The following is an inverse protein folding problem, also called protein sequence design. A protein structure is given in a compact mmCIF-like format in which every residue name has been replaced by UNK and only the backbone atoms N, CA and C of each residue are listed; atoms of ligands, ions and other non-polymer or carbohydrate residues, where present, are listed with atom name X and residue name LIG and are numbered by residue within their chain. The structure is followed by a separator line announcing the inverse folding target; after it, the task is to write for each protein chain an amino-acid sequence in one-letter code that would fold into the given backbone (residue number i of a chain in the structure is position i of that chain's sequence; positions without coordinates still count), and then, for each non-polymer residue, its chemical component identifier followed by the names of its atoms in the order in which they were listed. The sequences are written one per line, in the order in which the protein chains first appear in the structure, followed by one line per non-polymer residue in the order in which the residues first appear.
data_IF_178474604335
#
_entry.id   IF_178474604335
#
_cell.length_a   1.000
_cell.length_b   1.000
_cell.length_c   1.000
_cell.angle_alpha   90.00
_cell.angle_beta   90.00
_cell.angle_gamma   90.00
#
_symmetry.space_group_name_H-M   'P 1'
#
loop_
_entity.id
_entity.type
_entity.pdbx_description
1 polymer ?
#
# COMPACT_ATOMS: atom_id res chain seq x y z
N UNK A 1 3.78 -21.26 12.33
CA UNK A 1 3.12 -22.17 12.68
C UNK A 1 4.01 -23.41 13.34
N UNK A 2 2.87 -23.83 14.66
CA UNK A 2 3.57 -25.08 14.82
C UNK A 2 2.65 -26.23 14.09
N UNK A 3 3.53 -27.22 13.36
CA UNK A 3 2.76 -28.26 12.45
C UNK A 3 3.00 -29.36 13.43
N UNK A 4 2.06 -30.45 12.84
CA UNK A 4 1.94 -32.09 13.70
C UNK A 4 2.71 -32.66 12.33
N UNK A 5 3.49 -33.11 12.06
CA UNK A 5 4.16 -34.26 11.26
C UNK A 5 3.84 -35.63 11.72
N UNK A 6 3.61 -35.69 13.21
CA UNK A 6 3.43 -37.64 13.49
C UNK A 6 1.93 -37.72 13.16
N UNK A 7 2.10 -39.07 12.62
CA UNK A 7 0.76 -39.96 12.62
C UNK A 7 -0.48 -40.47 13.60
N UNK A 8 0.31 -39.18 15.04
CA UNK A 8 -0.70 -39.30 15.75
C UNK A 8 -1.01 -38.04 16.44
N UNK A 9 -1.79 -37.61 17.46
CA UNK A 9 -2.78 -36.26 17.86
C UNK A 9 -1.05 -35.67 18.66
N UNK A 10 -1.14 -34.91 18.52
CA UNK A 10 -0.38 -33.97 19.57
C UNK A 10 -1.12 -33.04 20.50
N UNK A 11 -0.21 -32.33 21.67
CA UNK A 11 -0.88 -31.13 22.58
C UNK A 11 -0.02 -30.90 22.98
N UNK A 12 -0.47 -29.47 23.08
CA UNK A 12 0.48 -28.29 23.72
C UNK A 12 -0.07 -27.71 24.85
N UNK A 13 1.08 -26.99 25.60
CA UNK A 13 0.41 -25.83 26.79
C UNK A 13 1.54 -24.80 27.41
N UNK A 14 1.13 -23.82 27.50
CA UNK A 14 2.58 -22.84 28.26
C UNK A 14 3.04 -23.28 29.17
N UNK A 15 2.87 -24.06 30.17
CA UNK A 15 3.34 -24.74 31.10
C UNK A 15 3.54 -26.21 30.99
N UNK A 16 4.84 -26.88 31.39
CA UNK A 16 4.67 -28.51 31.45
C UNK A 16 3.99 -29.08 32.36
N UNK A 17 3.42 -28.03 33.84
CA UNK A 17 2.27 -28.75 34.55
C UNK A 17 1.05 -28.09 34.07
N UNK A 18 0.53 -27.48 33.20
CA UNK A 18 -0.51 -27.57 32.58
C UNK A 18 -1.61 -28.38 32.43
N UNK A 19 -2.64 -27.61 33.60
CA UNK A 19 -3.57 -29.46 33.58
C UNK A 19 -4.74 -29.34 32.76
N UNK A 20 -4.53 -28.31 31.21
CA UNK A 20 -5.31 -28.00 30.04
C UNK A 20 -4.68 -28.64 29.02
N UNK A 21 -4.43 -29.21 28.37
CA UNK A 21 -3.44 -28.75 26.91
C UNK A 21 -4.61 -28.95 26.01
N UNK A 22 -3.98 -28.21 24.61
CA UNK A 22 -4.55 -27.85 23.39
C UNK A 22 -3.89 -28.79 22.19
N UNK A 23 -4.95 -29.37 21.78
CA UNK A 23 -5.46 -30.57 20.92
C UNK A 23 -4.59 -30.42 19.44
N UNK A 24 -3.31 -31.07 18.86
CA UNK A 24 -3.15 -30.89 17.26
C UNK A 24 -3.06 -32.02 16.51
N UNK A 25 -4.36 -32.41 15.99
CA UNK A 25 -4.39 -33.36 15.23
C UNK A 25 -3.68 -34.01 13.97
N UNK A 26 -3.37 -34.77 13.99
CA UNK A 26 -1.94 -35.67 13.10
C UNK A 26 -2.07 -35.23 11.86
N UNK A 27 -0.90 -34.57 11.50
CA UNK A 27 -1.35 -33.87 10.35
C UNK A 27 -2.31 -32.06 10.00
N UNK A 28 -2.79 -31.98 11.56
CA UNK A 28 -2.87 -30.42 11.48
C UNK A 28 -1.96 -29.43 11.50
N UNK A 29 -1.90 -28.28 12.20
CA UNK A 29 -1.11 -27.20 12.81
C UNK A 29 -2.20 -26.45 13.46
N UNK A 30 -1.46 -25.24 13.88
CA UNK A 30 -1.83 -24.60 14.96
C UNK A 30 -1.07 -23.53 14.56
N UNK A 31 -2.00 -21.67 14.37
CA UNK A 31 -1.12 -20.58 14.52
C UNK A 31 -0.55 -20.31 15.50
N UNK A 32 0.63 -19.48 15.47
CA UNK A 32 1.62 -19.05 16.73
C UNK A 32 1.67 -17.84 16.86
N UNK A 33 0.25 -16.97 15.70
CA UNK A 33 0.38 -15.16 16.09
C UNK A 33 -0.28 -15.08 17.08
N UNK A 34 -1.34 -15.53 17.54
CA UNK A 34 -2.15 -15.58 18.38
C UNK A 34 -1.38 -15.31 19.83
N UNK A 35 -0.65 -16.54 20.05
CA UNK A 35 0.27 -16.91 21.05
C UNK A 35 1.16 -16.26 21.17
N UNK A 36 1.92 -15.54 20.20
CA UNK A 36 2.96 -14.72 19.91
C UNK A 36 2.68 -12.97 20.51
N UNK A 37 1.35 -12.79 19.66
CA UNK A 37 -0.05 -11.44 19.44
C UNK A 37 0.50 -10.98 21.07
N UNK A 38 -0.20 -11.97 22.47
CA UNK A 38 -0.31 -11.77 23.61
C UNK A 38 0.84 -11.61 24.13
N UNK A 39 2.20 -11.31 23.53
CA UNK A 39 3.33 -11.71 24.57
C UNK A 39 3.90 -10.11 24.54
N UNK A 40 4.86 -9.56 25.21
CA UNK A 40 5.65 -8.60 25.39
C UNK A 40 6.67 -8.84 24.29
N UNK A 41 6.58 -7.46 23.47
CA UNK A 41 8.22 -7.46 22.75
C UNK A 41 9.36 -7.75 23.03
N UNK A 42 10.00 -8.18 22.76
CA UNK A 42 11.44 -9.08 23.06
C UNK A 42 11.64 -10.48 24.07
N UNK A 43 10.71 -10.78 24.55
CA UNK A 43 10.21 -12.41 24.90
C UNK A 43 10.46 -13.42 24.66
N UNK A 44 10.99 -14.17 25.12
CA UNK A 44 11.38 -15.76 24.37
C UNK A 44 9.69 -16.45 25.19
N UNK A 45 9.11 -17.27 24.18
CA UNK A 45 8.56 -18.49 24.80
C UNK A 45 8.45 -19.78 25.22
N UNK A 46 8.29 -20.08 25.95
CA UNK A 46 8.22 -21.95 25.92
C UNK A 46 7.11 -22.23 25.97
N UNK A 47 6.66 -22.99 24.81
CA UNK A 47 5.64 -24.13 24.47
C UNK A 47 6.08 -26.12 24.82
N UNK A 48 5.28 -26.18 25.02
CA UNK A 48 5.30 -27.80 25.78
C UNK A 48 4.33 -28.57 24.76
N UNK A 49 5.52 -29.55 24.76
CA UNK A 49 4.63 -30.15 23.30
C UNK A 49 4.98 -31.45 23.81
N UNK A 50 3.79 -33.06 23.71
CA UNK A 50 3.59 -33.81 23.88
C UNK A 50 2.54 -35.00 22.95
N UNK A 51 2.73 -36.22 22.58
CA UNK A 51 1.76 -36.98 22.48
C UNK A 51 0.48 -37.01 23.37
N UNK A 52 -0.93 -37.22 22.91
CA UNK A 52 -1.71 -36.70 23.40
C UNK A 52 -2.38 -38.36 23.71
N UNK A 53 -2.90 -38.02 25.42
CA UNK A 53 -3.42 -39.36 25.54
C UNK A 53 -4.74 -39.94 24.56
N UNK A 54 -4.68 -41.66 24.29
CA UNK A 54 -5.44 -42.14 23.52
C UNK A 54 -5.89 -43.49 23.77
N UNK A 55 -7.10 -43.50 23.94
CA UNK A 55 -7.71 -44.75 24.51
C UNK A 55 -7.09 -44.83 26.15
N UNK A 56 -6.90 -46.42 26.23
CA UNK A 56 -6.23 -46.43 27.59
C UNK A 56 -4.76 -45.90 27.93
N UNK A 57 -4.31 -45.32 26.50
CA UNK A 57 -2.69 -45.02 26.73
C UNK A 57 -2.80 -43.41 27.59
N UNK A 58 -2.11 -43.29 28.30
CA UNK A 58 -1.65 -41.86 28.74
C UNK A 58 -0.47 -40.77 27.76
N UNK A 59 -0.76 -39.79 27.97
CA UNK A 59 -0.05 -38.60 27.66
C UNK A 59 1.64 -39.15 27.43
N UNK A 60 2.01 -38.63 26.63
CA UNK A 60 3.61 -38.81 26.55
C UNK A 60 4.49 -37.85 27.24
N UNK A 61 5.70 -38.17 27.45
CA UNK A 61 6.34 -36.87 27.92
C UNK A 61 6.67 -35.36 27.30
N UNK A 62 6.23 -34.68 28.19
CA UNK A 62 6.20 -33.52 27.44
C UNK A 62 7.62 -33.08 26.85
N UNK A 63 7.88 -32.15 25.47
CA UNK A 63 9.25 -31.84 25.23
C UNK A 63 9.31 -30.23 24.86
N UNK A 64 10.31 -29.55 25.55
CA UNK A 64 10.06 -27.71 25.84
C UNK A 64 10.59 -27.89 24.19
N UNK A 65 9.88 -26.59 23.67
CA UNK A 65 10.12 -25.83 22.50
C UNK A 65 9.86 -23.98 22.58
N UNK A 66 11.13 -24.13 22.64
CA UNK A 66 11.54 -22.21 22.77
C UNK A 66 11.46 -21.31 21.16
N UNK A 67 10.09 -20.57 21.31
CA UNK A 67 9.68 -19.68 20.13
C UNK A 67 10.55 -18.74 20.22
N UNK A 68 11.83 -18.15 19.40
CA UNK A 68 12.37 -16.70 19.67
C UNK A 68 11.21 -15.49 19.93
N UNK A 69 11.63 -14.69 20.60
CA UNK A 69 11.27 -13.09 20.54
C UNK A 69 10.80 -12.87 19.27
N UNK A 70 10.01 -11.61 18.83
CA UNK A 70 9.48 -11.43 17.60
C UNK A 70 10.56 -10.12 17.90
N UNK A 71 11.38 -9.23 17.00
CA UNK A 71 12.07 -8.46 16.77
C UNK A 71 11.44 -7.35 17.39
N UNK A 72 12.18 -6.43 18.20
CA UNK A 72 11.49 -5.08 18.61
C UNK A 72 11.16 -4.21 17.05
N UNK A 73 9.24 -3.32 17.62
CA UNK A 73 8.84 -2.61 16.92
C UNK A 73 9.58 -1.33 16.45
N UNK A 74 9.69 -1.35 14.96
CA UNK A 74 10.51 -0.44 14.38
C UNK A 74 9.73 1.47 14.21
N UNK A 75 10.20 1.83 14.32
CA UNK A 75 10.50 3.29 14.47
C UNK A 75 9.65 3.96 13.21
N UNK A 76 8.37 4.45 13.51
CA UNK A 76 7.52 4.77 12.76
C UNK A 76 7.68 5.43 11.44
N UNK A 77 7.32 5.58 10.71
CA UNK A 77 7.74 6.44 9.30
C UNK A 77 7.12 8.05 9.43
N UNK A 78 8.20 9.18 9.09
CA UNK A 78 7.38 10.64 9.44
C UNK A 78 7.00 10.87 8.27
N UNK A 79 6.34 12.07 8.32
CA UNK A 79 5.55 12.86 7.39
C UNK A 79 6.55 12.91 5.94
N UNK A 80 8.09 13.56 6.30
CA UNK A 80 8.80 14.18 6.30
C UNK A 80 9.76 12.88 5.33
N UNK A 81 9.75 11.53 5.58
CA UNK A 81 9.85 10.44 4.96
C UNK A 81 8.98 10.09 3.80
N UNK A 82 8.01 10.74 3.14
CA UNK A 82 7.11 10.23 2.35
C UNK A 82 6.96 11.46 1.04
N UNK A 83 7.08 10.97 -0.31
CA UNK A 83 6.41 11.62 -1.08
C UNK A 83 5.47 10.90 -1.95
N UNK A 84 4.98 11.74 -2.93
CA UNK A 84 3.47 11.04 -3.09
C UNK A 84 2.28 12.02 -4.43
N UNK A 85 2.32 11.46 -5.38
CA UNK A 85 1.49 11.57 -6.43
C UNK A 85 -0.12 11.13 -6.41
N UNK A 86 -0.46 11.23 -7.17
CA UNK A 86 -1.88 10.85 -7.39
C UNK A 86 -2.25 9.44 -7.63
N UNK A 87 -1.26 8.85 -8.41
CA UNK A 87 -1.13 7.31 -8.56
C UNK A 87 0.10 6.76 -7.94
N UNK A 88 0.85 7.32 -6.89
CA UNK A 88 2.29 6.78 -6.19
C UNK A 88 2.75 7.39 -4.87
N UNK A 89 2.83 5.96 -3.76
CA UNK A 89 3.40 6.94 -2.28
C UNK A 89 4.62 6.06 -2.57
N UNK A 90 5.84 7.30 -2.21
CA UNK A 90 6.91 6.09 -2.23
C UNK A 90 7.70 6.64 -0.76
N UNK A 91 8.42 6.05 0.66
CA UNK A 91 9.12 5.99 1.23
C UNK A 91 10.28 6.41 1.28
N UNK A 92 10.84 7.46 1.52
CA UNK A 92 12.48 7.98 1.02
C UNK A 92 13.24 7.40 2.72
N UNK A 93 13.04 6.45 2.94
CA UNK A 93 14.30 5.62 4.22
C UNK A 93 15.30 5.56 3.39
N UNK A 94 16.69 5.42 3.62
CA UNK A 94 17.77 4.61 3.58
C UNK A 94 17.31 2.98 3.36
N UNK A 95 17.77 2.46 2.19
CA UNK A 95 17.26 0.93 2.12
C UNK A 95 18.30 0.36 3.26
N UNK A 96 17.12 -0.92 3.84
CA UNK A 96 17.89 -1.41 4.82
C UNK A 96 16.63 -3.17 4.76
N UNK A 97 17.86 -4.04 4.50
CA UNK A 97 16.69 -4.88 3.67
C UNK A 97 16.31 -6.07 4.98
N UNK A 98 16.47 -5.63 6.36
CA UNK A 98 15.51 -5.39 7.66
C UNK A 98 13.66 -5.67 7.44
N UNK A 99 13.36 -4.47 6.60
CA UNK A 99 12.35 -4.11 6.41
C UNK A 99 11.44 -4.21 5.63
N UNK A 100 10.37 -4.70 5.61
CA UNK A 100 9.36 -4.50 5.01
C UNK A 100 8.10 -3.51 5.31
N UNK A 101 7.65 -3.06 4.51
CA UNK A 101 6.68 -1.92 4.25
C UNK A 101 5.21 -2.42 3.43
N UNK A 102 4.35 -1.66 4.46
CA UNK A 102 2.72 -1.96 4.14
C UNK A 102 1.90 -1.08 3.85
N UNK A 103 1.06 -0.81 3.29
CA UNK A 103 0.09 -0.18 3.17
C UNK A 103 -1.75 -0.48 3.41
N UNK A 104 -2.55 0.45 3.60
CA UNK A 104 -3.79 -0.35 4.43
C UNK A 104 -4.41 1.22 4.12
N UNK A 105 -6.23 0.69 3.87
CA UNK A 105 -7.22 1.45 3.10
C UNK A 105 -7.24 2.27 4.97
N UNK A 106 -7.00 1.50 5.95
CA UNK A 106 -7.94 1.78 7.80
C UNK A 106 -7.25 1.80 8.00
N UNK A 107 -7.05 2.89 9.25
CA UNK A 107 -6.05 2.82 10.20
C UNK A 107 -6.02 1.84 11.10
N UNK A 108 -6.96 0.73 11.32
CA UNK A 108 -7.35 -0.53 12.14
C UNK A 108 -6.66 -1.63 11.69
N UNK A 109 -6.82 -1.72 10.33
CA UNK A 109 -6.54 -2.94 9.55
C UNK A 109 -5.00 -2.83 9.46
N UNK A 110 -4.42 -4.62 9.37
CA UNK A 110 -3.32 -4.86 9.00
C UNK A 110 -3.14 -4.71 7.41
N UNK A 111 -2.16 -4.40 6.86
CA UNK A 111 -1.50 -4.37 5.71
C UNK A 111 -1.79 -5.78 5.22
N UNK A 112 -2.45 -5.87 3.71
CA UNK A 112 -2.79 -7.66 3.48
C UNK A 112 -1.60 -7.37 2.24
N UNK A 113 -0.77 -7.20 2.33
CA UNK A 113 0.91 -7.24 1.67
C UNK A 113 1.52 -6.59 2.20
N UNK A 114 2.67 -7.11 2.47
CA UNK A 114 4.26 -6.68 2.65
C UNK A 114 5.34 -6.88 1.50
N UNK A 115 6.04 -5.34 1.89
CA UNK A 115 6.92 -5.89 0.31
C UNK A 115 8.34 -5.10 0.82
N UNK A 116 9.41 -5.69 -0.01
CA UNK A 116 10.68 -4.63 0.34
C UNK A 116 11.25 -3.38 -0.42
N UNK A 117 10.11 -3.36 -1.37
CA UNK A 117 9.84 -2.37 -2.23
C UNK A 117 9.19 -0.63 -1.55
N UNK A 118 9.41 0.22 -1.42
CA UNK A 118 9.54 1.30 -0.75
C UNK A 118 8.72 2.17 -1.84
N UNK A 119 8.24 1.91 -2.64
CA UNK A 119 7.57 2.79 -3.31
C UNK A 119 5.69 1.96 -3.94
N UNK A 120 4.89 2.24 -3.53
CA UNK A 120 3.44 1.63 -3.68
C UNK A 120 3.43 2.21 -5.13
N UNK A 121 3.00 1.07 -6.15
CA UNK A 121 2.17 1.84 -7.48
C UNK A 121 0.78 1.41 -7.23
N UNK A 122 -0.34 2.60 -7.71
CA UNK A 122 -1.59 2.62 -8.06
C UNK A 122 -2.63 2.40 -6.85
N UNK A 123 -2.24 3.26 -5.69
CA UNK A 123 -3.36 3.77 -5.18
C UNK A 123 -4.09 5.07 -5.72
N UNK A 124 -5.26 5.24 -5.25
CA UNK A 124 -6.21 5.91 -5.97
C UNK A 124 -5.96 7.12 -5.13
N UNK A 125 -6.09 7.91 -6.87
CA UNK A 125 -6.45 9.54 -6.65
C UNK A 125 -6.89 10.07 -5.35
N UNK A 126 -7.18 11.26 -4.37
CA UNK A 126 -7.61 11.75 -3.40
C UNK A 126 -8.17 10.77 -1.88
N UNK A 127 -7.41 9.82 -2.19
CA UNK A 127 -7.71 8.81 -1.03
C UNK A 127 -6.42 8.72 -0.22
N UNK A 128 -6.50 8.31 1.19
CA UNK A 128 -5.90 8.39 2.67
C UNK A 128 -5.50 6.70 2.61
N UNK A 129 -4.54 6.60 2.91
CA UNK A 129 -3.78 5.37 2.84
C UNK A 129 -3.12 5.33 4.38
N UNK A 130 -2.78 4.45 4.91
CA UNK A 130 -2.13 4.11 5.90
C UNK A 130 -0.93 3.51 5.78
N UNK A 131 0.59 4.14 5.76
CA UNK A 131 1.65 3.45 5.64
C UNK A 131 2.40 2.59 6.77
N UNK A 132 3.14 1.89 6.72
CA UNK A 132 3.80 1.40 8.25
C UNK A 132 4.65 0.23 7.33
N UNK A 133 5.78 -0.03 8.28
CA UNK A 133 6.75 -0.85 8.47
C UNK A 133 7.37 -1.76 9.50
N UNK A 134 7.47 -2.85 9.34
CA UNK A 134 7.83 -3.70 10.38
C UNK A 134 9.02 -4.72 9.97
N UNK A 135 10.20 -5.34 10.78
CA UNK A 135 11.34 -5.77 10.36
C UNK A 135 10.72 -7.25 10.53
N UNK A 136 11.01 -7.43 8.80
CA UNK A 136 10.69 -9.15 7.98
C UNK A 136 11.11 -10.23 9.11
N UNK A 137 10.10 -11.59 8.55
CA UNK A 137 10.33 -12.07 9.11
C UNK A 137 11.76 -12.87 8.45
N UNK A 138 12.66 -13.57 9.36
CA UNK A 138 13.61 -14.55 8.79
C UNK A 138 13.17 -16.18 9.15
N UNK A 139 14.38 -17.28 8.49
CA UNK A 139 14.13 -18.61 8.38
C UNK A 139 14.17 -18.52 10.16
N UNK A 140 15.15 -17.71 11.21
CA UNK A 140 15.14 -17.73 12.62
C UNK A 140 14.19 -17.20 13.32
N UNK A 141 13.71 -16.18 12.67
CA UNK A 141 12.95 -14.89 13.63
C UNK A 141 11.75 -14.85 12.79
N UNK A 142 10.30 -14.90 13.70
CA UNK A 142 9.43 -13.87 13.40
C UNK A 142 9.57 -12.36 13.14
N UNK A 143 8.13 -11.79 12.13
CA UNK A 143 8.05 -10.45 11.71
C UNK A 143 8.19 -9.53 12.88
N UNK A 144 8.70 -8.17 13.29
CA UNK A 144 7.80 -7.75 14.25
C UNK A 144 6.76 -7.33 14.25
N UNK A 145 5.82 -6.73 14.87
CA UNK A 145 4.43 -5.64 15.05
C UNK A 145 5.54 -4.45 13.95
N UNK A 146 4.17 -4.10 13.33
CA UNK A 146 4.15 -3.22 12.52
C UNK A 146 4.29 -2.19 13.73
N UNK A 147 5.42 -1.20 12.91
CA UNK A 147 5.51 0.25 13.70
C UNK A 147 3.78 1.44 13.25
N UNK A 148 3.72 2.46 13.94
CA UNK A 148 2.63 3.38 14.06
C UNK A 148 2.77 3.46 12.50
N UNK A 149 1.09 3.60 12.08
CA UNK A 149 1.04 3.77 11.00
C UNK A 149 0.41 5.43 10.84
N UNK A 150 1.25 6.17 9.12
CA UNK A 150 1.73 7.27 8.80
C UNK A 150 -0.20 7.36 7.94
N UNK A 151 -1.04 8.18 8.22
CA UNK A 151 -1.77 8.96 7.05
C UNK A 151 -1.09 9.22 6.02
N UNK A 152 -1.22 9.09 4.65
CA UNK A 152 -1.40 9.59 3.85
C UNK A 152 -1.92 10.06 2.42
N UNK A 153 -2.60 10.86 2.44
CA UNK A 153 -3.51 11.29 1.57
C UNK A 153 -2.83 11.46 -0.11
N UNK A 154 -3.22 10.55 -0.99
CA UNK A 154 -2.94 11.13 -2.29
C UNK A 154 -3.44 12.07 -2.93
N UNK A 155 -3.02 13.31 -3.50
CA UNK A 155 -3.62 14.36 -4.52
C UNK A 155 -4.56 13.95 -5.21
N UNK A 156 -5.77 14.75 -5.37
CA UNK A 156 -6.50 14.44 -6.69
C UNK A 156 -5.90 14.43 -7.78
N UNK A 157 -6.49 14.30 -8.87
CA UNK A 157 -6.46 14.59 -10.35
C UNK A 157 -7.27 14.58 -11.48
N UNK A 158 -7.55 15.00 -11.95
CA UNK A 158 -8.00 16.16 -13.19
C UNK A 158 -8.53 14.61 -14.09
N UNK A 159 -9.32 14.79 -14.68
CA UNK A 159 -9.91 13.83 -15.67
C UNK A 159 -10.86 15.06 -16.29
N UNK A 160 -10.99 14.09 -18.31
CA UNK A 160 -11.93 14.72 -19.06
C UNK A 160 -13.01 14.00 -19.05
N UNK A 161 -14.55 14.26 -18.27
CA UNK A 161 -15.36 13.29 -18.98
C UNK A 161 -15.73 13.53 -20.04
N UNK A 162 -16.87 12.77 -20.82
CA UNK A 162 -17.62 12.75 -21.97
C UNK A 162 -17.75 11.60 -23.16
N UNK A 163 -18.50 11.43 -23.98
CA UNK A 163 -18.51 10.40 -24.90
C UNK A 163 -17.49 10.01 -25.09
N UNK A 164 -17.74 8.44 -25.58
CA UNK A 164 -16.08 7.79 -26.13
C UNK A 164 -15.99 8.04 -27.81
N UNK A 165 -14.12 8.31 -26.99
CA UNK A 165 -13.53 8.67 -28.23
C UNK A 165 -12.50 9.83 -28.13
N UNK A 166 -11.95 10.77 -29.30
CA UNK A 166 -11.15 11.89 -28.68
C UNK A 166 -11.42 12.52 -28.08
N UNK A 167 -10.78 13.67 -26.79
CA UNK A 167 -11.27 14.48 -26.41
C UNK A 167 -11.00 15.10 -27.70
N UNK A 168 -11.95 16.16 -27.89
CA UNK A 168 -12.14 17.60 -29.03
C UNK A 168 -12.12 19.05 -28.19
N UNK A 169 -11.81 19.66 -28.75
CA UNK A 169 -11.43 21.44 -28.24
C UNK A 169 -12.25 22.40 -29.56
N UNK A 170 -12.72 23.18 -28.83
CA UNK A 170 -13.49 24.43 -29.83
C UNK A 170 -12.47 25.82 -30.02
N UNK A 171 -11.70 26.13 -30.68
CA UNK A 171 -10.91 26.83 -30.76
C UNK A 171 -11.36 28.29 -31.77
N UNK A 172 -11.25 29.66 -31.64
CA UNK A 172 -11.91 30.46 -32.58
C UNK A 172 -10.97 31.57 -32.19
N UNK A 173 -9.84 31.73 -33.21
CA UNK A 173 -9.18 32.89 -33.16
C UNK A 173 -9.17 33.75 -34.38
N UNK A 174 -8.79 35.55 -34.39
CA UNK A 174 -8.56 36.76 -35.31
C UNK A 174 -7.27 36.61 -35.86
N UNK A 175 -6.97 36.85 -37.10
CA UNK A 175 -5.98 36.78 -37.56
C UNK A 175 -5.26 38.29 -36.82
N UNK A 176 -4.09 37.92 -36.98
CA UNK A 176 -2.92 38.51 -36.01
C UNK A 176 -2.70 38.64 -34.57
N UNK A 177 -3.51 37.28 -33.82
CA UNK A 177 -3.69 37.15 -32.16
C UNK A 177 -2.57 35.95 -32.05
N UNK A 178 -1.85 36.45 -31.09
CA UNK A 178 -0.65 35.83 -30.44
C UNK A 178 -1.43 34.24 -30.03
N UNK A 179 -0.66 33.11 -29.85
CA UNK A 179 -1.83 31.62 -29.70
C UNK A 179 -2.42 31.72 -28.23
N UNK A 180 -1.34 32.07 -27.27
CA UNK A 180 -2.21 32.80 -25.98
C UNK A 180 -3.77 33.09 -25.82
N UNK A 181 -3.79 34.21 -26.55
CA UNK A 181 -4.90 34.96 -27.30
C UNK A 181 -6.08 34.21 -27.45
N UNK A 182 -6.20 33.32 -27.93
CA UNK A 182 -6.91 32.67 -28.69
C UNK A 182 -7.78 31.37 -27.46
N UNK A 183 -9.16 31.65 -27.66
CA UNK A 183 -9.67 30.92 -26.55
C UNK A 183 -9.81 29.81 -26.62
N UNK A 184 -9.98 28.84 -25.21
CA UNK A 184 -9.67 26.90 -25.74
C UNK A 184 -10.92 26.65 -24.88
N UNK A 185 -11.73 25.98 -25.50
CA UNK A 185 -13.07 25.44 -24.44
C UNK A 185 -13.31 24.11 -24.86
N UNK A 186 -13.26 22.96 -23.97
CA UNK A 186 -13.74 21.30 -24.68
C UNK A 186 -14.94 21.75 -25.36
N UNK A 187 -14.92 20.98 -26.32
CA UNK A 187 -16.11 20.77 -26.95
C UNK A 187 -17.39 20.28 -26.33
N UNK A 188 -18.49 20.80 -26.73
CA UNK A 188 -19.86 20.06 -26.37
C UNK A 188 -19.92 18.89 -25.88
N UNK A 189 -20.23 18.34 -24.56
CA UNK A 189 -20.35 16.73 -24.39
C UNK A 189 -19.10 16.59 -23.42
N UNK A 190 -18.37 17.39 -23.34
CA UNK A 190 -16.67 17.31 -22.42
C UNK A 190 -16.61 17.95 -21.20
N UNK A 191 -15.84 17.54 -19.91
CA UNK A 191 -15.91 18.71 -18.64
C UNK A 191 -15.11 17.88 -18.19
N UNK A 192 -14.31 18.77 -17.44
CA UNK A 192 -13.50 18.62 -16.78
C UNK A 192 -13.98 18.12 -15.11
N UNK A 193 -13.98 17.12 -14.80
CA UNK A 193 -14.02 16.27 -13.10
C UNK A 193 -12.59 15.89 -12.66
N UNK A 194 -13.09 16.32 -11.19
CA UNK A 194 -11.89 15.23 -10.46
C UNK A 194 -12.05 13.92 -10.61
N UNK A 195 -11.25 12.55 -9.79
CA UNK A 195 -11.14 11.60 -9.69
C UNK A 195 -12.25 10.90 -9.38
N UNK A 196 -13.71 11.41 -8.27
CA UNK A 196 -14.62 11.19 -7.70
C UNK A 196 -15.96 11.83 -8.83
N UNK A 197 -15.42 12.22 -10.06
CA UNK A 197 -16.21 12.25 -11.24
C UNK A 197 -17.30 13.92 -10.60
N UNK A 198 -16.61 14.70 -10.09
CA UNK A 198 -17.19 16.17 -9.49
C UNK A 198 -16.99 16.93 -10.68
N UNK A 199 -17.54 17.70 -11.48
CA UNK A 199 -16.96 19.33 -12.29
C UNK A 199 -16.66 19.77 -11.80
N UNK A 200 -15.28 20.35 -12.20
CA UNK A 200 -14.49 21.42 -11.67
C UNK A 200 -14.55 22.13 -13.03
N UNK A 201 -14.61 23.21 -12.43
CA UNK A 201 -14.42 24.82 -13.36
C UNK A 201 -13.38 25.28 -13.77
N UNK A 202 -12.50 25.87 -14.65
CA UNK A 202 -11.22 26.21 -14.80
C UNK A 202 -11.53 26.99 -16.09
N UNK A 203 -10.38 27.29 -16.87
CA UNK A 203 -10.35 27.91 -18.06
C UNK A 203 -8.72 26.98 -18.75
N UNK A 204 -9.65 26.88 -19.84
CA UNK A 204 -8.04 25.78 -20.86
C UNK A 204 -7.10 27.29 -21.80
N UNK A 205 -5.90 27.48 -22.01
CA UNK A 205 -5.07 27.83 -22.40
C UNK A 205 -4.25 27.08 -23.21
N UNK A 206 -3.62 27.88 -24.74
CA UNK A 206 -2.64 27.41 -25.33
C UNK A 206 -1.71 27.59 -24.46
N UNK A 207 -0.55 26.73 -24.25
CA UNK A 207 1.01 26.97 -23.19
C UNK A 207 1.94 26.94 -24.05
N UNK A 208 2.01 25.99 -25.27
CA UNK A 208 3.38 26.15 -25.72
C UNK A 208 3.58 25.48 -27.28
N UNK A 209 4.36 25.22 -28.26
CA UNK A 209 4.58 24.33 -29.53
C UNK A 209 5.28 22.91 -28.50
N UNK A 210 5.28 21.89 -29.84
CA UNK A 210 6.01 21.05 -29.47
C UNK A 210 7.63 20.77 -29.64
N UNK A 211 8.01 21.59 -29.67
CA UNK A 211 9.35 22.43 -29.31
C UNK A 211 9.36 23.24 -28.39
N UNK A 212 8.82 23.40 -27.62
CA UNK A 212 8.61 24.19 -26.35
C UNK A 212 8.79 25.80 -26.14
N UNK A 213 8.59 26.37 -27.63
CA UNK A 213 7.88 28.21 -27.75
C UNK A 213 6.66 28.40 -26.74
N UNK A 214 6.82 29.29 -26.04
CA UNK A 214 5.63 30.07 -25.28
C UNK A 214 4.80 30.38 -26.21
N UNK A 215 3.14 30.20 -26.12
CA UNK A 215 2.10 30.11 -26.50
C UNK A 215 2.28 31.83 -27.40
N UNK A 216 2.98 33.04 -26.01
CA UNK A 216 2.82 34.54 -26.45
C UNK A 216 3.34 35.02 -27.41
N UNK A 217 4.15 34.31 -28.11
CA UNK A 217 5.45 34.31 -29.40
C UNK A 217 5.38 33.46 -30.65
N UNK A 218 3.60 32.85 -30.35
CA UNK A 218 3.36 31.79 -31.72
C UNK A 218 2.38 32.46 -32.46
N UNK A 219 2.15 33.23 -33.44
CA UNK A 219 1.20 33.44 -34.35
C UNK A 219 0.98 32.09 -35.31
N UNK A 220 -0.27 31.49 -35.27
CA UNK A 220 -0.85 30.58 -35.87
C UNK A 220 -0.84 30.65 -36.95
N UNK A 221 -0.67 29.98 -37.98
CA UNK A 221 -0.56 30.12 -39.80
C UNK A 221 -2.06 29.88 -40.13
N UNK A 222 -2.98 30.61 -40.86
CA UNK A 222 -4.35 29.97 -41.27
C UNK A 222 -4.18 28.68 -42.15
N UNK A 223 -3.15 28.10 -42.55
CA UNK A 223 -2.96 27.20 -43.31
C UNK A 223 -2.26 26.20 -42.72
N UNK A 224 -2.87 24.70 -42.49
CA UNK A 224 -1.52 24.03 -41.96
C UNK A 224 -2.12 23.30 -40.92
N UNK A 225 -1.53 22.12 -40.46
CA UNK A 225 -1.85 21.43 -39.50
C UNK A 225 -0.64 21.46 -38.55
N UNK A 226 -0.36 21.88 -37.32
CA UNK A 226 0.63 22.45 -36.17
C UNK A 226 -0.60 21.93 -34.91
N UNK A 227 0.48 21.22 -34.19
CA UNK A 227 -0.24 20.67 -32.93
C UNK A 227 0.69 21.57 -32.01
N UNK A 228 -0.02 22.10 -31.02
CA UNK A 228 0.33 22.67 -29.35
C UNK A 228 -0.90 22.22 -28.55
N UNK A 229 0.03 22.43 -27.37
CA UNK A 229 -0.21 22.19 -26.24
C UNK A 229 -1.10 23.18 -25.28
N UNK A 230 -2.36 22.31 -24.69
CA UNK A 230 -3.38 22.97 -24.15
C UNK A 230 -3.18 23.01 -22.21
N UNK A 231 -3.32 23.70 -21.79
CA UNK A 231 -3.06 23.18 -20.36
C UNK A 231 -4.46 23.72 -19.77
N UNK A 232 -5.10 23.20 -18.77
CA UNK A 232 -6.48 23.72 -17.82
C UNK A 232 -5.99 24.55 -16.46
#
# INVERSE_FOLDING_TARGET
VLKNMALYDLEYAESQDATTWERIRAGGEVSLTEILDKQPESATKTLYVRKAAAGSAAAGAATEIKIPARPAKPNPIQGTDVTKDSYSIKVNRPVDSRYEYGIAESESDEPKKWQSERTFTSPKPAHTYYVTLRVKATGSSFASKSADRLPVTTPDTLLIDGPAGKVSFETKGTYGQTLDKIPVQLAAGFQVVNYGGTPVSGTWSFSKDQKGTPASSIYPEVKGTTAYQVEF
#
